data_IF_224092984646
#
_entry.id   IF_224092984646
#
_cell.length_a   1.000
_cell.length_b   1.000
_cell.length_c   1.000
_cell.angle_alpha   90.00
_cell.angle_beta   90.00
_cell.angle_gamma   90.00
#
_symmetry.space_group_name_H-M   'P 1'
#
loop_
_entity.id
_entity.type
_entity.pdbx_description
1 polymer ?
#
# COMPACT_ATOMS: atom_id res chain seq x y z
N UNK A 1 -19.63 -19.63 -45.89
CA UNK A 1 -18.78 -18.65 -45.42
C UNK A 1 -19.65 -17.63 -43.89
N UNK A 2 -21.21 -17.46 -44.51
CA UNK A 2 -22.30 -17.22 -43.19
C UNK A 2 -22.14 -18.07 -41.84
N UNK A 3 -21.57 -19.37 -41.92
CA UNK A 3 -21.72 -20.09 -40.52
C UNK A 3 -20.57 -19.68 -39.74
N UNK A 4 -19.34 -19.66 -40.21
CA UNK A 4 -18.01 -19.44 -39.74
C UNK A 4 -17.86 -17.57 -38.68
N UNK A 5 -18.89 -16.93 -39.38
CA UNK A 5 -19.35 -15.66 -38.59
C UNK A 5 -20.09 -15.85 -37.36
N UNK A 6 -20.89 -16.16 -37.82
CA UNK A 6 -21.90 -16.98 -36.39
C UNK A 6 -21.01 -17.67 -35.75
N UNK A 7 -19.85 -18.50 -35.91
CA UNK A 7 -19.40 -18.98 -34.92
C UNK A 7 -18.22 -17.97 -33.68
N UNK A 8 -17.84 -17.28 -34.59
CA UNK A 8 -16.92 -16.26 -34.20
C UNK A 8 -17.77 -15.26 -32.95
N UNK A 9 -18.58 -14.73 -33.78
CA UNK A 9 -19.18 -13.88 -32.93
C UNK A 9 -19.74 -14.55 -31.25
N UNK A 10 -20.18 -15.84 -31.23
CA UNK A 10 -20.57 -16.72 -30.17
C UNK A 10 -19.56 -17.21 -29.24
N UNK A 11 -18.73 -17.31 -30.07
CA UNK A 11 -17.28 -17.23 -29.05
C UNK A 11 -17.12 -15.87 -28.35
N UNK A 12 -16.78 -14.91 -29.43
CA UNK A 12 -16.68 -13.65 -28.35
C UNK A 12 -17.68 -12.90 -27.48
N UNK A 13 -18.82 -13.69 -27.31
CA UNK A 13 -19.45 -13.49 -26.33
C UNK A 13 -19.30 -14.09 -24.67
N UNK A 14 -18.93 -15.36 -25.19
CA UNK A 14 -18.81 -16.24 -24.23
C UNK A 14 -17.64 -15.90 -23.36
N UNK A 15 -16.60 -15.39 -24.24
CA UNK A 15 -15.02 -15.21 -23.42
C UNK A 15 -15.84 -13.57 -22.60
N UNK A 16 -16.87 -12.67 -23.15
CA UNK A 16 -17.08 -11.59 -22.59
C UNK A 16 -17.76 -12.15 -21.53
N UNK A 17 -17.90 -13.07 -20.84
CA UNK A 17 -19.05 -13.23 -19.85
C UNK A 17 -18.54 -14.44 -19.16
N UNK A 18 -17.11 -15.10 -19.34
CA UNK A 18 -16.41 -15.42 -18.30
C UNK A 18 -16.36 -14.35 -17.18
N UNK A 19 -16.77 -13.77 -16.23
CA UNK A 19 -16.69 -13.51 -14.95
C UNK A 19 -15.36 -13.92 -14.29
N UNK A 20 -14.45 -12.50 -14.82
CA UNK A 20 -13.31 -13.19 -13.93
C UNK A 20 -12.68 -12.90 -12.77
N UNK A 21 -12.96 -14.33 -12.16
CA UNK A 21 -13.05 -14.61 -11.00
C UNK A 21 -12.06 -13.95 -10.01
N UNK A 22 -11.77 -12.76 -9.55
CA UNK A 22 -10.37 -12.18 -9.72
C UNK A 22 -9.80 -13.13 -8.45
N UNK A 23 -8.76 -13.54 -8.50
CA UNK A 23 -7.83 -14.53 -7.95
C UNK A 23 -8.11 -13.77 -6.53
N UNK A 24 -8.22 -14.25 -4.97
CA UNK A 24 -8.22 -13.92 -3.88
C UNK A 24 -7.13 -13.29 -3.55
N UNK A 25 -7.32 -12.06 -3.40
CA UNK A 25 -6.04 -10.94 -2.99
C UNK A 25 -5.15 -11.80 -1.99
N UNK A 26 -4.06 -12.21 -2.97
CA UNK A 26 -2.80 -12.77 -2.16
C UNK A 26 -2.35 -12.25 -1.10
N UNK A 27 -3.08 -12.44 0.17
CA UNK A 27 -2.81 -12.36 2.02
C UNK A 27 -1.96 -13.07 2.46
N UNK A 28 -0.57 -12.92 2.97
CA UNK A 28 0.65 -13.08 3.78
C UNK A 28 -0.11 -13.44 4.98
N UNK A 29 0.57 -14.76 5.35
CA UNK A 29 0.06 -15.14 6.98
C UNK A 29 0.05 -14.11 7.74
N UNK A 30 -0.34 -13.91 9.31
CA UNK A 30 -0.66 -12.89 10.21
C UNK A 30 0.81 -12.11 10.10
N UNK A 31 0.97 -11.16 9.83
CA UNK A 31 2.07 -10.10 9.50
C UNK A 31 2.89 -10.25 10.86
N UNK A 32 3.60 -10.53 11.15
CA UNK A 32 4.55 -9.93 11.96
C UNK A 32 4.37 -8.37 13.03
N UNK A 33 4.32 -8.22 13.77
CA UNK A 33 4.23 -6.55 14.36
C UNK A 33 5.17 -5.95 13.74
N UNK A 34 4.95 -4.66 13.45
CA UNK A 34 5.60 -3.59 12.74
C UNK A 34 6.85 -3.16 13.97
N UNK A 35 8.13 -3.41 13.92
CA UNK A 35 9.06 -3.56 14.58
C UNK A 35 9.42 -1.63 14.69
N UNK A 36 9.46 -0.95 15.98
CA UNK A 36 9.57 0.16 15.96
C UNK A 36 10.93 0.40 15.50
N UNK A 37 11.34 1.39 15.36
CA UNK A 37 12.75 2.00 14.59
C UNK A 37 13.35 3.31 15.43
N UNK A 38 14.47 2.98 15.72
CA UNK A 38 14.75 4.03 16.75
C UNK A 38 16.11 5.30 16.22
N UNK A 39 16.31 5.04 14.71
CA UNK A 39 17.35 5.31 14.15
C UNK A 39 18.76 5.52 14.22
N UNK A 40 19.16 4.59 15.39
CA UNK A 40 20.53 4.00 15.85
C UNK A 40 21.49 3.08 14.62
N UNK A 41 20.37 2.29 14.24
CA UNK A 41 20.93 1.19 13.36
C UNK A 41 20.75 1.42 11.80
N UNK A 42 20.95 2.36 10.67
CA UNK A 42 21.64 2.74 9.57
C UNK A 42 20.59 1.83 8.83
N UNK A 43 21.50 0.44 8.70
CA UNK A 43 20.90 -0.92 8.00
C UNK A 43 19.33 -1.17 8.10
N UNK A 44 18.58 -0.83 8.98
CA UNK A 44 17.51 -1.16 9.49
C UNK A 44 16.13 -0.73 8.70
N UNK A 45 16.96 0.61 8.32
CA UNK A 45 15.95 1.44 7.71
C UNK A 45 15.20 0.70 6.40
N UNK A 46 15.87 0.09 5.71
CA UNK A 46 15.34 -0.92 4.70
C UNK A 46 14.60 -1.39 4.65
N UNK A 47 14.47 -2.52 6.34
CA UNK A 47 14.08 -3.02 6.77
C UNK A 47 12.89 -2.76 7.26
N UNK A 48 12.64 -1.85 8.10
CA UNK A 48 11.35 -0.65 8.29
C UNK A 48 10.43 -0.49 7.21
N UNK A 49 11.08 0.25 6.47
CA UNK A 49 10.84 0.40 4.91
C UNK A 49 10.12 -0.66 3.99
N UNK A 50 10.38 -1.77 4.34
CA UNK A 50 9.99 -2.79 3.35
C UNK A 50 9.10 -3.29 4.20
N UNK A 51 9.03 -3.94 5.49
CA UNK A 51 7.60 -3.97 6.26
C UNK A 51 6.79 -3.14 5.91
N UNK A 52 6.98 -1.66 6.40
CA UNK A 52 5.80 -0.50 6.19
C UNK A 52 4.98 -1.07 4.58
N UNK A 53 5.77 -1.06 3.62
CA UNK A 53 5.21 -1.19 2.01
C UNK A 53 4.64 -2.76 2.16
N UNK A 54 4.79 -3.43 3.09
CA UNK A 54 4.12 -4.95 2.95
C UNK A 54 2.77 -4.60 3.66
N UNK A 55 3.13 -4.23 4.59
CA UNK A 55 1.73 -3.68 5.60
C UNK A 55 0.64 -2.78 4.37
N UNK A 56 0.83 -1.94 3.74
CA UNK A 56 0.32 -1.17 2.83
C UNK A 56 -0.54 -1.62 1.97
N UNK A 57 0.34 -2.79 0.86
CA UNK A 57 -0.13 -3.52 0.33
C UNK A 57 -1.05 -4.83 0.49
N UNK A 58 -1.16 -5.36 1.60
CA UNK A 58 -1.99 -6.09 1.95
C UNK A 58 -3.28 -5.57 2.83
N UNK A 59 -3.01 -4.34 3.16
CA UNK A 59 -4.05 -3.65 3.60
C UNK A 59 -5.20 -2.18 2.68
N UNK A 60 -4.73 -2.51 1.06
CA UNK A 60 -4.97 -1.03 0.20
C UNK A 60 -5.95 -0.54 0.79
N UNK A 61 -7.74 -0.87 1.16
CA UNK A 61 -8.44 -0.15 1.96
C UNK A 61 -8.44 1.40 2.81
N UNK A 62 -7.96 0.17 3.77
CA UNK A 62 -7.32 1.40 4.90
C UNK A 62 -6.12 2.48 4.55
N UNK A 63 -5.22 1.76 3.62
CA UNK A 63 -3.87 2.41 3.13
C UNK A 63 -4.15 3.44 1.85
N UNK A 64 -5.01 3.65 1.48
CA UNK A 64 -5.65 4.33 0.72
C UNK A 64 -5.13 5.84 0.07
N UNK A 65 -4.67 6.08 1.03
CA UNK A 65 -4.49 7.55 1.05
C UNK A 65 -2.59 7.39 1.47
N UNK A 66 -1.76 8.29 0.95
CA UNK A 66 -0.29 9.04 1.27
C UNK A 66 -0.32 9.16 2.76
N UNK A 67 -1.25 9.91 3.39
CA UNK A 67 -1.24 11.08 4.20
C UNK A 67 -1.43 9.49 5.60
N UNK A 68 -2.01 8.48 5.35
CA UNK A 68 -2.46 7.14 6.05
C UNK A 68 -1.04 6.35 6.61
N UNK A 69 -0.76 6.12 5.16
CA UNK A 69 1.12 5.68 5.29
C UNK A 69 2.07 5.91 6.22
N UNK A 70 2.07 7.46 5.44
CA UNK A 70 3.19 8.11 6.70
C UNK A 70 2.46 8.42 8.38
N UNK A 71 1.59 8.54 8.77
CA UNK A 71 0.75 8.76 9.41
C UNK A 71 1.73 7.13 10.64
N UNK A 72 1.02 6.50 9.51
CA UNK A 72 1.53 5.13 10.25
C UNK A 72 2.92 4.52 10.59
N UNK A 73 3.74 4.85 9.45
CA UNK A 73 4.79 4.52 8.92
C UNK A 73 6.11 5.55 10.55
N UNK A 74 5.15 7.26 10.56
CA UNK A 74 5.72 7.28 11.84
C UNK A 74 5.33 6.89 13.37
N UNK A 75 4.48 6.59 13.60
CA UNK A 75 3.68 5.95 14.78
C UNK A 75 4.94 4.87 15.40
N UNK A 76 5.64 4.32 14.37
CA UNK A 76 6.59 3.12 14.67
C UNK A 76 7.69 4.05 14.89
N UNK A 77 8.33 5.03 14.63
CA UNK A 77 9.26 5.86 15.05
C UNK A 77 9.78 5.85 16.38
N UNK A 78 10.44 5.70 16.57
CA UNK A 78 10.91 5.77 18.12
C UNK A 78 12.41 6.28 18.70
N UNK A 79 12.58 6.96 19.36
CA UNK A 79 14.27 7.77 20.14
C UNK A 79 14.73 8.80 19.09
N UNK A 80 15.67 8.50 18.26
CA UNK A 80 16.29 9.63 17.42
C UNK A 80 15.63 10.01 16.20
N UNK A 81 14.81 8.98 15.66
CA UNK A 81 14.09 8.92 14.52
C UNK A 81 12.73 9.87 15.11
N UNK A 82 11.93 9.42 16.11
CA UNK A 82 10.53 10.08 16.53
C UNK A 82 11.66 11.93 16.15
N UNK A 83 12.30 12.29 17.29
CA UNK A 83 12.88 13.48 17.45
C UNK A 83 13.04 14.28 16.21
N UNK A 84 13.85 13.47 15.33
CA UNK A 84 13.66 13.82 13.84
C UNK A 84 12.65 14.24 13.00
N UNK A 85 11.62 13.48 13.13
CA UNK A 85 10.47 13.81 12.74
C UNK A 85 9.28 15.05 13.58
N UNK A 86 9.21 14.76 14.69
CA UNK A 86 8.90 15.69 15.61
C UNK A 86 8.72 17.30 14.49
N UNK A 87 9.35 17.62 14.47
CA UNK A 87 8.96 19.04 13.87
C UNK A 87 8.08 19.25 12.20
N UNK A 88 7.86 17.90 12.05
CA UNK A 88 7.21 17.69 10.46
C UNK A 88 5.71 17.10 11.23
N UNK A 89 5.82 16.58 12.01
CA UNK A 89 4.50 16.81 12.63
C UNK A 89 3.52 16.93 12.60
N UNK A 90 3.29 18.66 13.00
CA UNK A 90 2.30 19.43 12.78
C UNK A 90 1.85 19.88 11.32
N UNK A 91 2.75 19.35 10.38
CA UNK A 91 2.40 19.21 9.00
C UNK A 91 1.61 17.94 8.18
N UNK A 92 1.81 16.80 9.29
CA UNK A 92 1.15 15.29 8.86
C UNK A 92 -0.26 15.55 9.44
N UNK A 93 -0.67 16.48 10.61
CA UNK A 93 -1.88 16.88 11.13
C UNK A 93 -2.79 17.64 10.44
N UNK A 94 -1.97 18.79 9.94
CA UNK A 94 -3.23 19.81 8.87
C UNK A 94 -3.23 19.03 7.38
N UNK A 95 -4.69 19.40 7.12
CA UNK A 95 -5.49 18.53 6.57
C UNK A 95 -5.40 19.19 5.16
N UNK A 96 -4.14 20.39 4.43
CA UNK A 96 -3.74 20.77 3.81
C UNK A 96 -2.60 20.00 2.73
N UNK A 97 -3.12 19.86 1.78
CA UNK A 97 -2.27 18.42 1.08
C UNK A 97 -1.68 19.04 0.30
N UNK A 98 -0.47 20.59 0.18
CA UNK A 98 -0.02 21.46 -0.27
C UNK A 98 1.30 21.02 0.27
N UNK A 99 1.58 20.75 1.24
CA UNK A 99 3.15 20.49 2.46
C UNK A 99 3.78 19.64 1.82
N UNK A 100 3.01 18.38 1.53
CA UNK A 100 4.07 17.16 1.35
C UNK A 100 4.88 17.06 -0.45
N UNK A 101 4.77 18.05 -1.02
CA UNK A 101 5.72 17.87 -2.60
C UNK A 101 6.49 19.53 -1.99
N UNK A 102 7.56 19.41 -1.74
CA UNK A 102 8.73 20.45 -2.02
C UNK A 102 9.73 19.58 -2.00
#
# INVERSE_FOLDING_TARGET
>A
MMQQMTQIMANLQAAASSEVSRPPAFKTQPMKALECFDGTQPFKVRCFIQSCQHIFHNDPGNFSQHRKKVLYATSFLVGRAAKWIEPYLSNLTNQDSSYLLN
#
